data_IF_686798312847
#
_entry.id   IF_686798312847
#
_cell.length_a   1.000
_cell.length_b   1.000
_cell.length_c   1.000
_cell.angle_alpha   90.00
_cell.angle_beta   90.00
_cell.angle_gamma   90.00
#
_symmetry.space_group_name_H-M   'P 1'
#
loop_
_entity.id
_entity.type
_entity.pdbx_description
1 polymer ?
#
# COMPACT_ATOMS: atom_id res chain seq x y z
N UNK A 1 19.82 -2.65 -4.20
CA UNK A 1 18.42 -2.23 -3.89
C UNK A 1 17.83 -2.35 -5.05
N UNK A 2 16.43 -2.39 -5.40
CA UNK A 2 16.08 -2.58 -6.21
C UNK A 2 15.91 -1.51 -7.53
N UNK A 3 16.07 -0.62 -7.83
CA UNK A 3 16.54 0.34 -8.39
C UNK A 3 17.40 0.03 -9.38
N UNK A 4 18.69 -0.64 -8.75
CA UNK A 4 19.24 -1.18 -9.97
C UNK A 4 18.71 -2.08 -10.71
N UNK A 5 17.92 -2.68 -10.98
CA UNK A 5 17.26 -3.55 -12.23
C UNK A 5 16.97 -2.91 -12.95
N UNK A 6 17.11 -1.55 -13.12
CA UNK A 6 15.58 -0.72 -13.93
C UNK A 6 16.29 -0.23 -15.02
N UNK A 7 18.43 -0.63 -14.58
CA UNK A 7 19.25 0.24 -15.65
C UNK A 7 19.16 -1.59 -16.33
N UNK A 8 18.98 -2.69 -15.83
CA UNK A 8 19.81 -3.40 -16.83
C UNK A 8 18.88 -4.01 -17.55
N UNK A 9 19.28 -4.67 -18.81
CA UNK A 9 18.74 -4.59 -19.80
C UNK A 9 17.79 -5.85 -20.30
N UNK A 10 18.30 -6.73 -19.68
CA UNK A 10 17.70 -8.25 -19.49
C UNK A 10 16.47 -8.30 -18.37
N UNK A 11 16.60 -7.56 -17.60
CA UNK A 11 15.30 -7.80 -17.39
C UNK A 11 13.87 -6.97 -17.35
N UNK A 12 12.87 -7.66 -17.48
CA UNK A 12 11.83 -7.26 -18.06
C UNK A 12 10.78 -6.86 -17.05
N UNK A 13 10.25 -7.94 -16.12
CA UNK A 13 9.54 -7.48 -14.62
C UNK A 13 10.26 -7.38 -13.03
N UNK A 14 10.27 -6.71 -12.39
CA UNK A 14 10.63 -6.70 -11.30
C UNK A 14 9.16 -6.38 -10.24
N UNK A 15 9.03 -6.85 -9.37
CA UNK A 15 8.30 -6.69 -8.17
C UNK A 15 9.40 -6.78 -6.63
N UNK A 16 8.39 -6.55 -5.59
CA UNK A 16 9.50 -6.31 -4.17
C UNK A 16 8.71 -5.18 -3.40
N UNK A 17 8.83 -5.34 -2.03
CA UNK A 17 8.07 -4.31 -1.15
C UNK A 17 8.97 -3.58 -0.91
N UNK A 18 9.20 -2.39 -1.74
CA UNK A 18 9.58 -0.88 -2.02
C UNK A 18 9.03 -0.09 -2.04
N UNK A 19 9.56 0.95 -1.20
CA UNK A 19 9.06 2.40 -0.72
C UNK A 19 8.46 3.11 -3.08
N UNK A 20 8.10 4.04 -3.58
CA UNK A 20 8.11 3.73 -5.06
C UNK A 20 8.13 5.71 -5.10
N UNK A 21 9.81 5.74 -4.64
CA UNK A 21 10.11 6.81 -4.15
C UNK A 21 9.90 8.00 -5.92
N UNK A 22 9.36 9.45 -5.66
CA UNK A 22 9.09 10.01 -6.58
C UNK A 22 10.24 10.35 -7.56
N UNK A 23 11.52 10.75 -6.84
CA UNK A 23 12.55 10.79 -8.02
C UNK A 23 12.96 9.48 -8.81
N UNK A 24 12.82 8.33 -8.84
CA UNK A 24 12.63 7.16 -9.25
C UNK A 24 11.99 6.61 -9.81
N UNK A 25 10.45 6.67 -10.03
CA UNK A 25 9.97 6.80 -11.16
C UNK A 25 9.38 8.06 -11.79
N UNK A 26 9.65 9.16 -11.15
CA UNK A 26 10.07 10.58 -12.71
C UNK A 26 10.87 10.07 -13.68
N UNK A 27 11.75 9.32 -13.19
CA UNK A 27 13.32 8.91 -13.80
C UNK A 27 13.23 8.31 -14.77
N UNK A 28 12.48 6.80 -14.58
CA UNK A 28 12.25 6.02 -14.79
C UNK A 28 11.00 5.48 -15.92
N UNK A 29 9.95 5.79 -15.92
CA UNK A 29 8.48 5.73 -15.80
C UNK A 29 8.32 5.86 -17.91
N UNK A 30 9.23 6.57 -18.74
CA UNK A 30 9.86 6.28 -19.75
C UNK A 30 9.96 5.24 -20.31
N UNK A 31 10.33 4.43 -19.34
CA UNK A 31 11.49 3.05 -20.07
C UNK A 31 10.66 2.01 -19.65
N UNK A 32 10.21 2.09 -18.66
CA UNK A 32 9.49 0.96 -17.35
C UNK A 32 7.88 1.46 -16.97
N UNK A 33 7.19 0.44 -17.04
CA UNK A 33 5.16 0.44 -16.60
C UNK A 33 5.54 0.27 -15.54
N UNK A 34 5.07 1.35 -14.74
CA UNK A 34 5.17 1.35 -12.99
C UNK A 34 3.50 0.99 -12.54
N UNK A 35 3.85 -0.66 -12.11
CA UNK A 35 2.23 -0.83 -12.12
C UNK A 35 1.81 -0.56 -10.04
N UNK A 36 0.69 -0.74 -9.51
CA UNK A 36 0.26 -0.79 -8.19
C UNK A 36 -1.00 -1.24 -8.11
N UNK A 37 -1.24 -1.88 -7.03
CA UNK A 37 -2.60 -1.68 -6.52
C UNK A 37 -2.42 -1.44 -5.43
N UNK A 38 -3.78 -0.32 -5.09
CA UNK A 38 -4.37 -0.01 -3.41
C UNK A 38 -4.89 -0.55 -2.99
N UNK A 39 -4.75 -0.92 -1.45
CA UNK A 39 -5.70 -1.48 -0.60
C UNK A 39 -6.74 -0.56 0.61
N UNK A 40 -7.72 -0.61 0.76
CA UNK A 40 -8.11 0.15 1.89
C UNK A 40 -7.68 0.06 3.37
N UNK A 41 -7.12 1.01 3.48
CA UNK A 41 -5.85 0.99 4.62
C UNK A 41 -6.23 0.44 5.42
N UNK A 42 -7.58 0.74 6.27
CA UNK A 42 -8.42 -0.41 7.55
C UNK A 42 -8.05 -1.82 7.27
N UNK A 43 -8.11 -2.04 6.15
CA UNK A 43 -8.50 -3.51 6.39
C UNK A 43 -7.01 -3.96 5.68
N UNK A 44 -6.21 -3.19 5.16
CA UNK A 44 -4.48 -3.62 4.63
C UNK A 44 -3.79 -3.28 6.07
N UNK A 45 -4.80 -2.34 7.25
CA UNK A 45 -3.62 -2.77 8.59
C UNK A 45 -4.02 -3.98 9.47
N UNK A 46 -5.04 -4.05 9.43
CA UNK A 46 -5.77 -5.13 10.25
C UNK A 46 -4.83 -6.24 9.45
N UNK A 47 -5.06 -6.59 8.49
CA UNK A 47 -4.88 -8.08 7.79
C UNK A 47 -2.93 -8.08 8.13
N UNK A 48 -2.22 -6.86 7.61
CA UNK A 48 -1.07 -6.89 7.96
C UNK A 48 -0.59 -7.04 9.84
N UNK A 49 -1.45 -7.28 10.77
CA UNK A 49 -1.16 -7.17 12.21
C UNK A 49 -1.60 -8.17 12.61
N UNK A 50 -2.75 -8.82 11.53
CA UNK A 50 -3.17 -10.29 11.88
C UNK A 50 -1.72 -11.07 11.50
N UNK A 51 -1.41 -11.02 9.78
CA UNK A 51 -0.19 -11.80 9.39
C UNK A 51 0.57 -11.82 10.13
N UNK A 52 1.56 -10.47 10.76
CA UNK A 52 2.14 -10.69 11.50
C UNK A 52 1.91 -11.60 12.67
N UNK A 53 0.98 -11.53 13.32
CA UNK A 53 0.73 -11.76 14.76
C UNK A 53 0.71 -13.01 14.72
N UNK A 54 0.22 -13.82 13.65
CA UNK A 54 -0.47 -15.56 13.60
C UNK A 54 1.25 -16.17 12.61
N UNK A 55 1.85 -15.34 11.95
CA UNK A 55 2.84 -16.46 10.97
C UNK A 55 4.07 -17.17 11.75
N UNK A 56 4.51 -17.92 10.98
CA UNK A 56 5.15 -18.85 11.66
C UNK A 56 6.70 -18.54 11.35
N UNK A 57 6.92 -17.18 10.87
CA UNK A 57 8.07 -16.72 10.55
C UNK A 57 8.46 -15.86 11.91
N UNK A 58 9.46 -15.63 12.56
CA UNK A 58 9.99 -14.42 13.28
C UNK A 58 10.34 -13.17 13.05
N UNK A 59 10.63 -13.26 11.71
CA UNK A 59 11.06 -11.60 11.20
C UNK A 59 9.81 -10.60 11.28
N UNK A 60 9.79 -9.61 11.82
CA UNK A 60 8.85 -8.69 11.98
C UNK A 60 7.49 -9.36 12.25
N UNK A 61 7.77 -10.58 13.45
CA UNK A 61 6.71 -10.82 14.17
C UNK A 61 5.80 -9.98 14.96
N UNK A 62 4.44 -9.93 15.55
CA UNK A 62 4.18 -9.38 16.60
C UNK A 62 3.97 -10.09 17.87
N UNK A 63 3.94 -9.89 18.52
CA UNK A 63 3.49 -10.41 19.98
C UNK A 63 2.59 -9.59 21.00
N UNK A 64 2.12 -8.45 20.79
CA UNK A 64 1.81 -7.87 21.46
C UNK A 64 0.08 -7.80 21.19
N UNK A 65 -1.01 -7.74 22.35
CA UNK A 65 -2.26 -7.31 21.82
C UNK A 65 -2.47 -6.43 20.92
N UNK A 66 -3.37 -6.58 20.25
CA UNK A 66 -4.16 -5.07 19.52
C UNK A 66 -4.44 -4.07 19.82
N UNK A 67 -4.84 -4.10 21.21
CA UNK A 67 -4.51 -2.40 22.34
C UNK A 67 -3.49 -2.11 22.19
N UNK A 68 -2.19 -3.11 22.51
CA UNK A 68 -1.08 -2.49 23.11
C UNK A 68 -0.52 -2.04 21.63
N UNK A 69 -0.35 -3.16 20.65
CA UNK A 69 0.28 -2.88 19.28
C UNK A 69 -0.11 -1.10 19.01
N UNK A 70 -1.70 -0.52 19.42
CA UNK A 70 -2.23 0.32 18.39
C UNK A 70 -1.71 1.44 18.70
N UNK A 71 -0.86 1.29 20.13
CA UNK A 71 -0.35 2.72 20.64
C UNK A 71 1.23 2.74 20.40
N UNK A 72 1.61 1.60 19.26
CA UNK A 72 3.11 1.23 19.18
C UNK A 72 3.70 2.53 17.91
N UNK A 73 5.13 2.75 17.45
CA UNK A 73 5.38 3.52 16.75
C UNK A 73 5.52 2.98 15.66
N UNK A 74 5.49 1.60 15.59
CA UNK A 74 5.01 0.85 14.50
C UNK A 74 3.68 0.67 13.74
N UNK A 75 2.91 0.69 14.51
CA UNK A 75 1.30 0.90 14.49
C UNK A 75 1.00 1.84 13.46
N UNK A 76 1.79 3.61 14.44
CA UNK A 76 1.59 4.11 13.83
C UNK A 76 2.42 4.35 12.18
N UNK A 77 3.68 3.74 11.62
CA UNK A 77 3.89 3.84 10.75
C UNK A 77 3.64 2.81 9.86
N UNK A 78 2.12 1.72 10.25
CA UNK A 78 1.74 1.19 9.18
C UNK A 78 0.42 1.70 8.88
N UNK A 79 0.06 2.65 10.07
CA UNK A 79 -1.18 3.77 8.95
C UNK A 79 -0.99 4.49 8.17
N UNK A 80 0.41 4.88 7.68
CA UNK A 80 0.44 5.92 6.88
C UNK A 80 1.40 5.41 5.75
N UNK A 81 1.39 4.06 5.25
CA UNK A 81 1.99 3.39 4.53
C UNK A 81 1.78 3.98 3.05
N UNK A 82 0.53 4.01 2.52
CA UNK A 82 0.52 5.02 1.41
C UNK A 82 1.48 5.86 1.23
N UNK A 83 0.74 6.89 2.03
CA UNK A 83 1.81 7.78 2.18
C UNK A 83 3.25 7.76 2.40
N UNK A 84 3.56 7.42 3.18
CA UNK A 84 4.87 6.53 2.74
C UNK A 84 5.76 6.08 1.91
N UNK A 85 5.19 5.06 1.27
CA UNK A 85 5.84 4.31 0.22
C UNK A 85 5.69 5.42 -1.14
N UNK A 86 4.65 6.29 -1.08
CA UNK A 86 4.54 7.25 -2.62
C UNK A 86 4.70 8.78 -2.49
N UNK A 87 5.02 9.52 -1.28
CA UNK A 87 5.21 10.98 -1.31
C UNK A 87 6.87 10.98 -1.67
N UNK A 88 7.77 9.85 -1.03
CA UNK A 88 9.53 10.17 -0.80
C UNK A 88 9.61 10.53 0.53
N UNK A 89 8.70 10.83 1.31
CA UNK A 89 8.73 11.14 2.86
C UNK A 89 9.39 9.77 3.79
N UNK A 90 10.23 9.96 4.67
CA UNK A 90 9.91 9.07 5.71
C UNK A 90 8.87 9.12 7.38
N UNK A 91 8.75 8.22 7.64
CA UNK A 91 7.18 8.45 8.65
C UNK A 91 7.68 9.52 9.66
N UNK A 92 9.00 9.91 9.80
CA UNK A 92 9.44 11.21 10.78
C UNK A 92 9.37 12.33 10.15
N UNK A 93 9.60 12.79 8.51
CA UNK A 93 8.70 13.54 8.07
C UNK A 93 7.26 13.83 7.80
N UNK A 94 6.78 12.73 7.16
CA UNK A 94 4.86 12.91 7.20
C UNK A 94 4.79 13.63 8.41
N UNK A 95 5.05 13.40 9.64
CA UNK A 95 4.85 14.04 11.12
C UNK A 95 4.78 15.59 11.37
N UNK A 96 6.12 16.47 10.29
CA UNK A 96 6.23 17.38 9.90
C UNK A 96 5.37 17.86 8.79
N UNK A 97 5.22 17.74 8.16
CA UNK A 97 4.67 17.93 7.01
C UNK A 97 3.50 17.96 6.65
N UNK A 98 2.48 19.31 5.66
CA UNK A 98 1.02 19.81 5.82
C UNK A 98 0.77 18.37 4.98
N UNK A 99 -0.31 17.97 5.88
CA UNK A 99 -1.43 17.23 5.33
C UNK A 99 -1.50 17.10 3.47
N UNK A 100 -1.93 18.61 3.32
CA UNK A 100 -2.04 18.83 1.66
C UNK A 100 -1.13 18.39 0.79
N UNK A 101 -0.13 18.60 1.23
CA UNK A 101 0.97 18.47 0.71
C UNK A 101 1.90 17.08 0.33
N UNK A 102 1.62 16.58 1.63
CA UNK A 102 1.66 14.92 1.49
C UNK A 102 0.58 13.79 0.00
N UNK A 103 -0.20 14.78 0.03
CA UNK A 103 -1.70 13.92 -0.90
C UNK A 103 -1.47 13.91 -2.26
N UNK A 104 -0.63 15.74 -2.35
CA UNK A 104 -0.73 16.15 -3.53
C UNK A 104 0.53 15.21 -4.28
N UNK A 105 1.72 15.21 -3.10
CA UNK A 105 2.91 14.40 -3.62
C UNK A 105 2.78 13.10 -4.33
N UNK A 106 1.68 12.59 -3.48
CA UNK A 106 1.48 10.91 -3.68
C UNK A 106 1.02 10.65 -5.36
N UNK A 107 -0.08 11.76 -4.71
CA UNK A 107 -1.19 12.03 -6.09
C UNK A 107 -0.31 12.51 -7.74
N UNK A 108 0.56 13.57 -7.25
CA UNK A 108 1.48 13.41 -8.43
C UNK A 108 2.65 12.42 -8.64
N UNK A 109 2.63 11.30 -7.79
CA UNK A 109 3.82 10.23 -7.91
C UNK A 109 2.94 9.10 -8.69
N UNK A 110 1.79 8.84 -8.52
CA UNK A 110 0.99 8.25 -9.35
C UNK A 110 0.49 8.57 -10.54
N UNK A 111 0.31 9.40 -11.13
CA UNK A 111 0.21 9.56 -12.15
C UNK A 111 1.13 9.17 -13.06
N UNK A 112 2.03 9.25 -12.82
CA UNK A 112 3.42 8.53 -13.32
C UNK A 112 2.80 6.77 -13.52
N UNK A 113 2.45 6.13 -12.70
CA UNK A 113 2.14 4.65 -13.19
C UNK A 113 1.40 4.52 -14.42
N UNK A 114 1.57 3.78 -14.91
CA UNK A 114 1.02 3.17 -16.71
C UNK A 114 -0.45 2.44 -15.53
N UNK A 115 -0.37 1.89 -14.69
CA UNK A 115 -1.30 1.35 -13.89
C UNK A 115 -1.84 1.87 -12.26
N UNK A 116 -2.90 2.17 -11.62
CA UNK A 116 -2.80 1.97 -10.43
C UNK A 116 -4.74 1.53 -10.00
N UNK A 117 -4.17 0.48 -9.42
CA UNK A 117 -5.27 -0.75 -9.42
C UNK A 117 -5.56 -0.64 -7.58
N UNK A 118 -6.90 -1.51 -7.60
CA UNK A 118 -8.28 -1.50 -6.26
C UNK A 118 -8.15 -3.09 -5.69
N UNK A 119 -7.56 -3.21 -4.59
CA UNK A 119 -8.01 -4.60 -4.59
C UNK A 119 -9.49 -4.83 -4.46
N UNK A 120 -10.45 -3.93 -4.11
CA UNK A 120 -11.72 -3.93 -4.21
C UNK A 120 -12.34 -4.04 -5.83
N UNK A 121 -11.52 -3.96 -6.70
CA UNK A 121 -12.16 -3.55 -7.84
C UNK A 121 -11.13 -4.36 -8.88
N UNK A 122 -10.49 -5.73 -8.43
CA UNK A 122 -9.46 -6.00 -9.14
C UNK A 122 -9.97 -6.33 -10.38
N UNK A 123 -11.10 -6.69 -10.93
CA UNK A 123 -11.45 -7.61 -12.15
C UNK A 123 -11.77 -6.49 -13.21
N UNK A 124 -12.00 -5.31 -12.75
CA UNK A 124 -11.87 -4.03 -14.21
C UNK A 124 -10.56 -3.61 -14.44
N UNK A 125 -10.05 -3.38 -12.72
CA UNK A 125 -8.49 -3.01 -13.17
C UNK A 125 -7.42 -4.36 -14.21
N UNK A 126 -7.51 -5.28 -14.02
CA UNK A 126 -7.25 -6.43 -14.85
C UNK A 126 -7.66 -6.36 -16.36
N UNK A 127 -8.89 -5.88 -16.75
CA UNK A 127 -9.10 -5.70 -18.06
C UNK A 127 -8.77 -4.49 -18.62
N UNK A 128 -8.78 -3.08 -17.66
CA UNK A 128 -7.80 -1.64 -18.12
C UNK A 128 -6.27 -1.94 -18.45
N UNK A 129 -5.78 -2.89 -17.40
CA UNK A 129 -4.64 -2.95 -17.73
C UNK A 129 -4.15 -4.49 -18.53
N UNK A 130 -4.77 -5.03 -19.22
CA UNK A 130 -4.69 -5.95 -20.26
C UNK A 130 -4.75 -5.16 -21.36
N UNK A 131 -5.49 -4.25 -21.79
CA UNK A 131 -5.44 -3.42 -22.36
C UNK A 131 -4.71 -2.53 -23.22
N UNK A 132 -4.41 -1.75 -21.63
CA UNK A 132 -2.96 -1.09 -21.95
C UNK A 132 -1.77 -1.59 -22.31
N UNK A 133 -1.65 -2.91 -21.85
CA UNK A 133 -0.72 -3.87 -21.99
C UNK A 133 -0.88 -4.71 -23.82
N UNK A 134 -1.82 -4.55 -24.18
CA UNK A 134 -2.10 -5.39 -25.03
C UNK A 134 -1.71 -6.86 -25.04
N UNK A 135 -1.58 -7.19 -23.95
CA UNK A 135 -1.82 -8.82 -23.51
C UNK A 135 -2.93 -9.14 -22.22
N UNK A 136 -2.96 -10.24 -21.95
CA UNK A 136 -3.72 -10.87 -21.20
C UNK A 136 -3.40 -11.23 -19.94
N UNK A 137 -3.91 -9.96 -18.72
CA UNK A 137 -2.96 -9.83 -17.66
C UNK A 137 -3.99 -10.97 -16.74
N UNK A 138 -3.54 -12.09 -16.27
CA UNK A 138 -3.98 -13.04 -14.97
C UNK A 138 -3.82 -12.86 -13.67
N UNK A 139 -4.43 -13.02 -13.23
CA UNK A 139 -4.13 -12.78 -11.00
C UNK A 139 -4.78 -13.64 -10.23
N UNK A 140 -4.57 -14.41 -9.53
CA UNK A 140 -5.16 -15.30 -8.53
C UNK A 140 -4.89 -14.88 -7.18
N UNK A 141 -5.91 -15.35 -6.79
CA UNK A 141 -6.14 -14.92 -5.16
C UNK A 141 -4.69 -15.65 -4.48
N UNK A 142 -4.15 -15.45 -3.33
CA UNK A 142 -2.86 -16.45 -3.06
C UNK A 142 -2.83 -16.29 -1.64
N UNK A 143 -3.11 -15.14 -1.46
CA UNK A 143 -3.34 -14.69 0.20
C UNK A 143 -4.41 -14.42 1.08
N UNK A 144 -4.70 -15.57 1.19
CA UNK A 144 -6.22 -15.18 2.23
C UNK A 144 -5.25 -14.75 3.77
N UNK A 145 -6.03 -13.76 4.35
CA UNK A 145 -5.52 -13.72 6.05
C UNK A 145 -5.73 -14.85 6.92
N UNK A 146 -4.39 -15.48 7.76
CA UNK A 146 -4.23 -16.13 8.37
C UNK A 146 -5.46 -16.74 9.29
N UNK A 147 -5.91 -15.73 9.51
CA UNK A 147 -7.16 -15.71 10.44
C UNK A 147 -7.82 -14.91 10.62
N UNK A 148 -9.27 -15.40 9.65
CA UNK A 148 -10.23 -14.90 9.04
C UNK A 148 -11.16 -14.30 10.65
N UNK A 149 -11.45 -14.99 11.52
CA UNK A 149 -11.80 -14.91 12.73
C UNK A 149 -11.54 -13.98 13.31
N UNK A 150 -10.39 -13.49 13.40
CA UNK A 150 -9.43 -12.67 14.60
C UNK A 150 -9.77 -11.07 13.64
N UNK A 151 -9.41 -11.17 12.24
CA UNK A 151 -10.00 -10.26 11.36
C UNK A 151 -11.20 -9.31 11.40
N UNK A 152 -12.25 -10.53 11.85
CA UNK A 152 -13.84 -10.07 11.70
C UNK A 152 -13.83 -9.78 13.22
N UNK A 153 -13.27 -10.12 14.31
CA UNK A 153 -13.36 -9.71 15.55
C UNK A 153 -12.85 -8.40 15.67
N UNK A 154 -11.92 -8.07 15.14
CA UNK A 154 -11.01 -6.63 15.18
C UNK A 154 -11.90 -5.43 14.30
N UNK A 155 -12.40 -5.80 13.33
CA UNK A 155 -13.56 -5.07 12.21
C UNK A 155 -14.96 -4.69 13.11
N UNK A 156 -15.40 -5.56 13.29
CA UNK A 156 -16.44 -5.52 14.34
C UNK A 156 -16.43 -4.96 16.06
N UNK A 157 -15.14 -4.51 16.65
CA UNK A 157 -14.95 -3.74 17.87
C UNK A 157 -14.88 -2.50 17.16
N UNK A 158 -16.18 -1.38 17.69
CA UNK A 158 -16.10 0.31 17.30
C UNK A 158 -14.84 0.95 17.57
N UNK A 159 -14.06 0.32 19.29
CA UNK A 159 -13.27 1.31 19.65
C UNK A 159 -12.17 0.80 19.28
N UNK A 160 -11.79 -0.37 18.66
CA UNK A 160 -10.43 -0.56 17.93
C UNK A 160 -10.48 -0.18 16.20
N UNK A 161 -11.62 0.48 15.53
CA UNK A 161 -11.58 0.59 14.38
C UNK A 161 -11.88 1.47 14.45
N UNK A 162 -12.06 2.18 15.01
CA UNK A 162 -11.53 4.04 15.71
C UNK A 162 -10.58 4.64 15.73
N UNK A 163 -10.16 3.74 16.38
CA UNK A 163 -8.70 3.91 16.20
C UNK A 163 -7.46 3.77 15.14
N UNK A 164 -8.15 2.64 14.63
CA UNK A 164 -7.06 1.66 13.47
C UNK A 164 -7.47 3.16 12.49
N UNK A 165 -8.65 3.73 12.27
CA UNK A 165 -8.91 4.89 11.32
C UNK A 165 -8.39 6.19 11.41
N UNK A 166 -8.89 6.71 12.89
CA UNK A 166 -7.93 7.57 13.24
C UNK A 166 -5.79 7.65 12.77
N UNK A 167 -5.47 5.86 13.35
CA UNK A 167 -3.97 5.71 12.82
C UNK A 167 -4.26 6.04 10.99
N UNK A 168 -5.34 5.53 10.30
CA UNK A 168 -4.71 5.15 8.65
C UNK A 168 -5.49 6.71 8.19
N UNK A 169 -6.02 7.62 8.97
CA UNK A 169 -6.48 8.93 8.39
C UNK A 169 -6.12 9.83 7.08
N UNK A 170 -5.21 9.48 7.26
CA UNK A 170 -3.91 10.31 5.95
C UNK A 170 -4.23 9.46 4.91
N UNK A 171 -4.21 8.29 4.85
CA UNK A 171 -3.71 7.11 3.82
C UNK A 171 -5.32 6.63 3.60
N UNK A 172 -6.58 6.83 4.18
CA UNK A 172 -7.73 6.80 4.22
C UNK A 172 -8.13 8.18 3.02
N UNK A 173 -7.86 9.49 3.36
CA UNK A 173 -8.27 10.68 1.96
C UNK A 173 -7.06 10.28 1.17
N UNK A 174 -6.01 9.95 0.77
CA UNK A 174 -5.10 9.38 -0.16
C UNK A 174 -6.06 8.48 -0.85
N UNK A 175 -6.15 7.42 -0.27
CA UNK A 175 -7.28 6.00 -1.06
C UNK A 175 -8.35 6.53 -1.81
N UNK A 176 -8.68 7.27 -0.79
CA UNK A 176 -10.16 7.97 -1.54
C UNK A 176 -10.09 8.87 -2.73
N UNK A 177 -9.01 9.74 -2.98
CA UNK A 177 -8.68 10.68 -3.92
C UNK A 177 -8.26 9.85 -5.08
N UNK A 178 -7.41 8.42 -4.53
CA UNK A 178 -6.78 7.91 -5.40
C UNK A 178 -7.76 7.23 -6.21
N UNK A 179 -9.28 6.52 -5.64
CA UNK A 179 -10.15 5.93 -5.90
C UNK A 179 -10.91 6.42 -7.09
N UNK A 180 -11.12 7.98 -7.17
CA UNK A 180 -11.56 9.05 -7.88
C UNK A 180 -10.92 8.69 -8.87
N UNK A 181 -10.00 9.22 -8.88
CA UNK A 181 -8.98 9.50 -9.94
C UNK A 181 -8.53 8.65 -10.93
N UNK A 182 -8.51 7.31 -10.65
CA UNK A 182 -7.84 6.47 -10.97
C UNK A 182 -8.61 5.19 -11.17
N UNK A 183 -9.65 5.19 -10.37
CA UNK A 183 -10.56 3.73 -10.46
C UNK A 183 -11.78 4.01 -11.45
#
# INVERSE_FOLDING_TARGET
>A
MLVNYLTNPFKRFITGHCVASPSVVREYHHEWNFITVLRNPVDRFISEYIYNKFKKSEWAKVDLSIEVYLKSSVAHAKGVTIANYFSGLSVKELDNTKESTIVDLVLDNLNHFKSVGFVDDMANWSTSLSEKLGEKISFSNKNTSPNSSAFLAIKNDPALLDKIKELCALDLKIYDLAKIKFG
#
